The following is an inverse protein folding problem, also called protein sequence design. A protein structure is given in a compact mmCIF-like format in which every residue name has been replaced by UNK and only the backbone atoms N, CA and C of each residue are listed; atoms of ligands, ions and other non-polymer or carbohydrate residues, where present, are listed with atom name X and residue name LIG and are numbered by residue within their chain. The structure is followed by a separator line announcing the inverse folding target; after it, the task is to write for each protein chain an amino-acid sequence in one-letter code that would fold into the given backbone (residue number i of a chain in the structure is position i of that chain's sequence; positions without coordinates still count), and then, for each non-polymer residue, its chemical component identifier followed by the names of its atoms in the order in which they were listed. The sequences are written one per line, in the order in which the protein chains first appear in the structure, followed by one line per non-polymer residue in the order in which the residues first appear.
data_IF_570783792253
#
_entry.id   IF_570783792253
#
_cell.length_a   1.000
_cell.length_b   1.000
_cell.length_c   1.000
_cell.angle_alpha   90.00
_cell.angle_beta   90.00
_cell.angle_gamma   90.00
#
_symmetry.space_group_name_H-M   'P 1'
#
loop_
_entity.id
_entity.type
_entity.pdbx_description
1 polymer ?
#
# COMPACT_ATOMS: atom_id res chain seq x y z
N UNK A 1 8.51 -5.02 34.79
CA UNK A 1 6.41 -4.87 34.52
C UNK A 1 6.25 -4.71 33.35
N UNK A 2 6.77 -5.75 32.21
CA UNK A 2 6.26 -5.21 30.86
C UNK A 2 4.80 -6.68 30.61
N UNK A 3 4.65 -7.56 31.40
CA UNK A 3 3.68 -8.34 31.27
C UNK A 3 2.58 -8.03 31.11
N UNK A 4 2.24 -7.48 31.99
CA UNK A 4 0.66 -7.18 31.73
C UNK A 4 0.35 -6.04 30.66
N UNK A 5 0.96 -5.16 30.00
CA UNK A 5 0.78 -4.87 28.57
C UNK A 5 -0.04 -6.08 27.29
N UNK A 6 0.96 -7.06 27.47
CA UNK A 6 0.74 -8.02 26.52
C UNK A 6 -0.99 -8.79 26.56
N UNK A 7 -0.57 -8.94 27.99
CA UNK A 7 -1.58 -9.73 28.00
C UNK A 7 -3.28 -9.36 28.40
N UNK A 8 -2.80 -7.42 28.52
CA UNK A 8 -4.34 -6.79 27.99
C UNK A 8 -4.58 -6.52 26.87
N UNK A 9 -3.60 -6.66 25.73
CA UNK A 9 -4.16 -6.82 24.31
C UNK A 9 -4.32 -8.16 23.85
N UNK A 10 -4.35 -9.09 24.21
CA UNK A 10 -4.52 -10.38 24.00
C UNK A 10 -5.83 -10.85 24.56
N UNK A 11 -6.39 -10.14 25.60
CA UNK A 11 -8.12 -9.98 26.61
C UNK A 11 -8.47 -9.82 25.12
N UNK A 12 -7.99 -8.44 24.84
CA UNK A 12 -8.91 -7.22 24.06
C UNK A 12 -9.33 -8.13 23.32
N UNK A 13 -8.15 -8.64 22.43
CA UNK A 13 -8.06 -9.64 21.04
C UNK A 13 -9.19 -10.75 21.11
N UNK A 14 -9.27 -11.49 22.55
CA UNK A 14 -9.97 -13.01 22.35
C UNK A 14 -11.29 -11.97 22.59
N UNK A 15 -11.34 -11.42 23.16
CA UNK A 15 -13.12 -10.29 23.14
C UNK A 15 -13.92 -10.23 22.32
N UNK A 16 -12.88 -9.45 20.99
CA UNK A 16 -13.16 -9.11 20.31
C UNK A 16 -13.45 -9.88 19.19
N UNK A 17 -12.68 -11.01 18.90
CA UNK A 17 -13.05 -12.10 18.01
C UNK A 17 -14.25 -12.55 18.86
N UNK A 18 -14.37 -13.01 19.90
CA UNK A 18 -15.81 -14.00 20.15
C UNK A 18 -16.87 -12.94 20.28
N UNK A 19 -16.74 -11.72 20.21
CA UNK A 19 -17.98 -10.69 19.87
C UNK A 19 -18.23 -10.79 18.25
N UNK A 20 -17.56 -10.83 17.52
CA UNK A 20 -17.62 -10.90 15.94
C UNK A 20 -18.48 -12.54 15.65
N UNK A 21 -17.75 -13.56 16.47
CA UNK A 21 -18.10 -14.92 16.38
C UNK A 21 -19.67 -14.72 16.67
N UNK A 22 -19.96 -14.28 18.01
CA UNK A 22 -21.49 -13.80 18.32
C UNK A 22 -22.65 -13.16 17.94
N UNK A 23 -21.80 -12.47 16.39
CA UNK A 23 -22.97 -11.54 15.60
C UNK A 23 -22.10 -11.98 14.30
N UNK A 24 -22.79 -12.88 13.85
CA UNK A 24 -22.95 -13.25 12.17
C UNK A 24 -23.21 -12.27 11.45
N UNK A 25 -22.58 -11.60 10.60
CA UNK A 25 -22.78 -10.72 9.11
C UNK A 25 -21.91 -9.60 9.82
N UNK A 26 -21.89 -9.05 11.71
CA UNK A 26 -21.83 -7.86 11.57
C UNK A 26 -19.58 -7.66 11.46
N UNK A 27 -19.42 -8.38 11.63
CA UNK A 27 -17.64 -8.39 10.71
C UNK A 27 -17.70 -8.33 9.22
N UNK A 28 -18.69 -8.95 8.38
CA UNK A 28 -18.28 -8.11 7.02
C UNK A 28 -19.16 -6.67 7.13
N UNK A 29 -20.17 -6.57 7.96
CA UNK A 29 -20.69 -5.42 7.77
C UNK A 29 -19.65 -4.37 7.55
N UNK A 30 -18.74 -4.29 8.86
CA UNK A 30 -17.63 -3.68 9.23
C UNK A 30 -16.83 -3.70 8.07
N UNK A 31 -16.27 -4.72 7.65
CA UNK A 31 -15.46 -4.89 6.71
C UNK A 31 -15.85 -4.24 5.16
N UNK A 32 -17.08 -4.04 4.97
CA UNK A 32 -17.60 -3.34 3.62
C UNK A 32 -17.89 -1.68 4.07
N UNK A 33 -18.21 -1.24 5.49
CA UNK A 33 -18.17 -0.23 5.93
C UNK A 33 -16.18 0.57 5.75
N UNK A 34 -15.54 -0.10 6.07
CA UNK A 34 -14.59 0.19 6.07
C UNK A 34 -13.83 0.25 4.42
N UNK A 35 -14.19 -0.46 3.61
CA UNK A 35 -13.76 -0.43 2.33
C UNK A 35 -15.11 0.60 1.77
N UNK A 36 -15.87 0.64 2.47
CA UNK A 36 -16.13 2.38 1.52
C UNK A 36 -15.66 3.77 1.60
N UNK A 37 -15.21 3.53 3.37
CA UNK A 37 -14.27 4.81 3.78
C UNK A 37 -13.04 4.88 3.43
N UNK A 38 -12.22 3.68 3.07
CA UNK A 38 -11.10 4.52 2.00
C UNK A 38 -11.06 4.49 0.48
N UNK A 39 -12.43 3.72 0.00
CA UNK A 39 -13.01 4.59 -1.32
C UNK A 39 -13.19 5.83 -1.19
N UNK A 40 -13.85 6.21 -0.36
CA UNK A 40 -14.36 8.11 -0.38
C UNK A 40 -12.99 8.79 0.06
N UNK A 41 -12.41 8.18 1.06
CA UNK A 41 -11.13 8.83 1.16
C UNK A 41 -9.92 8.75 -0.08
N UNK A 42 -9.74 7.90 -0.84
CA UNK A 42 -9.23 8.09 -2.30
C UNK A 42 -9.59 9.01 -3.28
N UNK A 43 -11.03 9.14 -3.32
CA UNK A 43 -11.70 9.75 -4.39
C UNK A 43 -11.53 11.28 -3.60
N UNK A 44 -11.59 11.28 -2.17
CA UNK A 44 -11.28 13.22 -1.29
C UNK A 44 -9.79 13.53 -1.97
N UNK A 45 -8.76 12.65 -2.37
CA UNK A 45 -7.08 12.49 -2.23
C UNK A 45 -7.11 12.66 -3.55
N UNK A 46 -7.59 12.40 -4.99
CA UNK A 46 -7.99 12.72 -6.11
C UNK A 46 -8.08 13.91 -6.11
N UNK A 47 -8.98 14.36 -5.85
CA UNK A 47 -9.51 15.87 -5.86
C UNK A 47 -8.89 17.25 -5.29
N UNK A 48 -8.14 16.39 -4.32
CA UNK A 48 -6.86 17.38 -3.50
C UNK A 48 -6.13 17.46 -4.87
N UNK A 49 -4.98 16.58 -5.41
CA UNK A 49 -3.89 16.83 -5.94
C UNK A 49 -4.51 17.29 -7.55
N UNK A 50 -5.81 16.97 -7.88
CA UNK A 50 -6.14 17.69 -9.05
C UNK A 50 -6.22 19.02 -8.83
N UNK A 51 -6.57 19.60 -7.74
CA UNK A 51 -7.06 21.22 -7.50
C UNK A 51 -5.26 21.63 -6.81
N UNK A 52 -4.51 21.21 -6.81
CA UNK A 52 -3.29 21.27 -6.15
C UNK A 52 -2.31 21.61 -7.95
N UNK A 53 -2.81 20.53 -8.48
CA UNK A 53 -1.94 20.67 -10.13
C UNK A 53 -2.44 21.78 -11.06
N UNK A 54 -3.58 22.46 -10.49
CA UNK A 54 -4.23 23.49 -11.08
C UNK A 54 -3.60 25.29 -10.55
N UNK A 55 -3.27 25.05 -9.10
CA UNK A 55 -2.35 25.99 -8.90
C UNK A 55 -1.08 26.54 -8.38
N UNK A 56 -0.30 25.78 -9.25
CA UNK A 56 0.85 25.38 -9.79
C UNK A 56 1.45 26.33 -11.06
N UNK A 57 0.58 26.76 -11.63
CA UNK A 57 1.24 27.08 -12.89
C UNK A 57 1.58 28.85 -13.27
N UNK A 58 1.48 29.86 -12.12
CA UNK A 58 1.82 30.83 -11.78
C UNK A 58 2.32 31.41 -10.95
N UNK A 59 4.17 31.73 -10.55
CA UNK A 59 4.45 33.00 -10.96
C UNK A 59 5.90 32.56 -10.79
N UNK A 60 6.47 32.87 -11.73
CA UNK A 60 7.98 33.10 -12.28
C UNK A 60 8.55 34.22 -11.57
N UNK A 61 9.09 34.29 -10.23
CA UNK A 61 10.00 36.05 -10.23
C UNK A 61 11.33 35.31 -9.71
N UNK A 62 12.15 36.48 -10.42
CA UNK A 62 13.93 36.08 -9.98
C UNK A 62 14.23 36.14 -8.77
N UNK A 63 15.63 35.55 -9.06
CA UNK A 63 16.70 35.12 -8.16
C UNK A 63 17.14 36.42 -7.60
N UNK A 64 17.01 37.05 -6.35
CA UNK A 64 18.12 37.96 -5.72
C UNK A 64 18.47 37.73 -4.28
N UNK A 65 20.07 37.14 -4.51
CA UNK A 65 20.76 37.59 -2.74
C UNK A 65 20.83 38.78 -2.29
N UNK A 66 21.10 38.97 -1.34
CA UNK A 66 22.33 39.07 -0.22
C UNK A 66 22.70 38.69 1.03
N UNK A 67 23.91 38.59 1.59
CA UNK A 67 24.03 38.17 2.63
C UNK A 67 23.68 39.38 3.92
N UNK A 68 23.45 37.95 4.75
CA UNK A 68 24.43 38.45 6.16
C UNK A 68 23.67 37.78 7.80
N UNK A 69 24.30 37.05 8.04
CA UNK A 69 24.67 37.02 9.65
C UNK A 69 23.51 36.59 11.04
N UNK A 70 24.06 36.13 11.62
CA UNK A 70 23.26 36.20 13.41
C UNK A 70 22.05 35.14 13.52
N UNK A 71 22.14 34.23 14.37
CA UNK A 71 21.92 33.87 15.78
C UNK A 71 20.47 32.84 15.61
N UNK A 72 20.46 31.72 15.54
CA UNK A 72 19.57 31.30 17.07
C UNK A 72 18.54 30.83 17.49
N UNK A 73 18.10 29.50 16.72
CA UNK A 73 16.85 28.90 17.61
C UNK A 73 17.45 27.30 17.33
N UNK A 74 17.84 26.47 18.52
CA UNK A 74 17.76 25.10 18.51
C UNK A 74 16.51 24.44 18.30
N UNK A 75 16.07 24.81 16.85
CA UNK A 75 14.97 23.81 16.10
C UNK A 75 15.65 22.19 16.36
N UNK A 76 14.75 21.31 16.65
CA UNK A 76 15.00 20.14 17.53
C UNK A 76 15.09 19.21 16.10
N UNK A 77 15.85 19.17 15.85
CA UNK A 77 16.65 18.19 14.51
C UNK A 77 15.53 17.05 14.13
N UNK A 78 14.54 17.38 13.44
CA UNK A 78 13.69 15.51 13.41
C UNK A 78 14.78 14.50 13.22
N UNK A 79 14.91 13.42 13.82
CA UNK A 79 16.17 12.54 13.75
C UNK A 79 16.17 12.24 11.85
N UNK A 80 17.73 12.31 11.60
CA UNK A 80 17.74 12.11 9.79
C UNK A 80 17.56 10.83 9.81
N UNK A 81 16.02 10.82 9.17
CA UNK A 81 15.47 9.53 8.63
C UNK A 81 15.97 9.41 7.36
N UNK A 82 16.90 8.24 7.14
CA UNK A 82 17.79 8.06 6.11
C UNK A 82 16.57 7.91 4.82
N UNK A 83 16.55 8.56 3.75
CA UNK A 83 15.58 9.02 2.47
C UNK A 83 15.76 7.57 1.78
N UNK A 84 16.40 6.34 2.28
CA UNK A 84 16.57 4.72 2.28
C UNK A 84 14.85 4.30 2.91
N UNK A 85 15.27 4.43 3.97
CA UNK A 85 13.68 4.16 5.39
C UNK A 85 12.18 4.70 5.01
N UNK A 86 12.88 6.06 4.85
CA UNK A 86 11.10 6.95 4.01
C UNK A 86 10.66 6.50 2.72
N UNK A 87 11.66 5.85 2.11
CA UNK A 87 11.32 4.85 0.94
C UNK A 87 10.50 3.60 0.45
N UNK A 88 11.32 3.33 1.39
CA UNK A 88 10.51 1.79 2.16
C UNK A 88 9.31 2.07 2.88
N UNK A 89 9.01 3.07 3.36
CA UNK A 89 7.69 2.96 4.36
C UNK A 89 6.81 3.32 3.13
N UNK A 90 6.99 4.26 1.91
CA UNK A 90 6.28 4.77 1.36
C UNK A 90 5.49 3.46 0.42
N UNK A 91 7.06 2.34 0.36
CA UNK A 91 6.46 1.55 -0.48
C UNK A 91 5.40 0.32 0.12
N UNK A 92 5.81 0.11 1.38
CA UNK A 92 4.70 -0.61 2.43
C UNK A 92 3.20 0.22 2.45
N UNK A 93 3.40 1.45 1.99
CA UNK A 93 2.04 2.21 1.96
C UNK A 93 1.36 2.01 1.19
N UNK A 94 1.77 2.38 -0.24
CA UNK A 94 1.81 1.21 -1.81
C UNK A 94 1.05 0.01 -1.93
N UNK A 95 1.76 -0.76 -1.36
CA UNK A 95 1.53 -2.01 -1.50
C UNK A 95 0.62 -2.51 -0.90
N UNK A 96 0.33 -1.78 0.68
CA UNK A 96 -1.19 -1.68 1.47
C UNK A 96 -2.41 -1.13 0.62
N UNK A 97 -2.24 -0.19 -0.13
CA UNK A 97 -3.35 0.29 -0.73
C UNK A 97 -3.23 -0.57 -2.10
N UNK A 98 -2.31 -0.82 -3.07
CA UNK A 98 -2.68 -1.65 -4.20
C UNK A 98 -3.20 -2.88 -3.62
N UNK A 99 -2.95 -3.98 -3.44
CA UNK A 99 -4.02 -5.62 -2.73
C UNK A 99 -5.07 -5.58 -2.53
N UNK A 100 -5.63 -6.18 -3.52
CA UNK A 100 -7.42 -6.36 -3.49
C UNK A 100 -7.88 -6.98 -1.78
N UNK A 101 -7.09 -7.02 -0.55
CA UNK A 101 -7.57 -8.33 0.13
C UNK A 101 -8.20 -9.21 -0.16
N UNK A 102 -7.99 -9.76 -1.09
CA UNK A 102 -8.47 -11.24 -1.63
C UNK A 102 -8.65 -12.31 -0.86
N UNK A 103 -7.54 -12.21 0.47
CA UNK A 103 -8.03 -12.92 1.62
C UNK A 103 -6.52 -13.67 1.08
N UNK A 104 -7.01 -15.14 1.61
CA UNK A 104 -5.72 -16.04 2.07
C UNK A 104 -5.62 -16.86 0.48
N UNK A 105 -4.40 -17.19 -0.35
CA UNK A 105 -4.10 -17.90 -1.79
C UNK A 105 -5.16 -18.95 -1.53
N UNK A 106 -6.11 -19.75 -1.00
CA UNK A 106 -6.78 -20.63 -1.22
C UNK A 106 -8.08 -20.12 -1.59
N UNK A 107 -8.40 -18.56 -1.16
CA UNK A 107 -9.22 -18.21 -1.90
C UNK A 107 -9.42 -17.01 -3.18
N UNK A 108 -8.40 -17.29 -3.96
CA UNK A 108 -8.30 -16.45 -4.73
C UNK A 108 -9.09 -17.67 -6.07
N UNK A 109 -8.85 -18.39 -6.20
CA UNK A 109 -9.20 -19.31 -7.45
C UNK A 109 -10.71 -18.95 -7.34
N UNK A 110 -11.76 -19.77 -5.83
CA UNK A 110 -13.09 -19.37 -5.71
C UNK A 110 -13.40 -18.18 -6.45
N UNK A 111 -13.01 -16.54 -5.81
CA UNK A 111 -13.36 -15.43 -5.94
C UNK A 111 -12.83 -15.16 -7.81
N UNK A 112 -12.31 -15.52 -8.46
CA UNK A 112 -11.95 -15.27 -9.69
C UNK A 112 -13.20 -15.48 -10.28
N UNK A 113 -13.61 -17.32 -10.09
CA UNK A 113 -14.35 -17.95 -10.67
C UNK A 113 -15.64 -17.30 -10.39
N UNK A 114 -16.25 -16.64 -9.93
CA UNK A 114 -17.87 -16.13 -8.99
C UNK A 114 -17.46 -14.75 -10.16
N UNK A 115 -16.45 -14.23 -9.95
CA UNK A 115 -16.63 -12.37 -10.53
C UNK A 115 -16.72 -12.90 -11.79
N UNK A 116 -15.99 -14.13 -12.71
CA UNK A 116 -16.28 -14.57 -14.27
C UNK A 116 -18.00 -14.71 -14.19
N UNK A 117 -18.51 -15.40 -13.24
CA UNK A 117 -19.65 -15.76 -13.44
C UNK A 117 -20.36 -14.47 -13.59
N UNK A 118 -20.42 -13.78 -12.30
CA UNK A 118 -20.92 -12.56 -12.78
C UNK A 118 -21.09 -11.79 -13.69
N UNK A 119 -19.45 -11.67 -14.31
CA UNK A 119 -19.38 -10.61 -15.44
C UNK A 119 -19.88 -11.31 -16.70
N UNK A 120 -20.06 -12.63 -16.71
CA UNK A 120 -20.51 -13.21 -17.62
C UNK A 120 -21.94 -12.91 -17.86
N UNK A 121 -22.63 -12.75 -16.73
CA UNK A 121 -24.37 -12.84 -16.38
C UNK A 121 -24.48 -11.76 -16.92
N UNK A 122 -23.63 -10.02 -16.69
CA UNK A 122 -23.55 -8.73 -17.31
C UNK A 122 -23.21 -8.29 -18.26
N UNK A 123 -22.47 -9.42 -19.10
CA UNK A 123 -21.64 -9.40 -20.38
C UNK A 123 -20.73 -7.92 -20.11
N UNK A 124 -19.88 -8.14 -19.34
CA UNK A 124 -18.52 -7.17 -18.64
C UNK A 124 -17.10 -8.24 -18.48
N UNK A 125 -17.19 -9.28 -19.13
CA UNK A 125 -16.01 -10.01 -18.98
C UNK A 125 -15.01 -9.75 -19.37
N UNK A 126 -14.73 -8.77 -20.52
CA UNK A 126 -13.63 -7.98 -20.90
C UNK A 126 -13.40 -7.26 -20.11
N UNK A 127 -13.87 -6.20 -19.75
CA UNK A 127 -13.88 -5.01 -18.73
C UNK A 127 -13.41 -5.57 -17.56
N UNK A 128 -13.83 -6.63 -17.16
CA UNK A 128 -13.09 -7.54 -15.58
C UNK A 128 -11.51 -7.32 -15.86
N UNK A 129 -11.29 -8.65 -17.25
CA UNK A 129 -10.09 -8.84 -17.43
C UNK A 129 -9.40 -7.66 -17.92
N UNK A 130 -9.80 -6.61 -18.18
CA UNK A 130 -8.92 -5.47 -18.19
C UNK A 130 -8.73 -4.95 -17.03
N UNK A 131 -9.36 -4.53 -15.61
CA UNK A 131 -8.94 -4.61 -14.94
C UNK A 131 -8.17 -5.48 -14.02
N UNK A 132 -8.36 -6.54 -14.26
CA UNK A 132 -7.16 -7.88 -13.52
C UNK A 132 -6.07 -7.22 -14.03
N UNK A 133 -5.67 -6.90 -15.94
CA UNK A 133 -4.53 -6.57 -16.40
C UNK A 133 -4.29 -5.19 -15.77
N UNK A 134 -5.09 -4.38 -15.40
CA UNK A 134 -4.54 -2.96 -14.77
C UNK A 134 -4.08 -3.45 -13.37
N UNK A 135 -4.51 -4.24 -12.57
CA UNK A 135 -4.09 -4.87 -11.23
C UNK A 135 -2.63 -5.24 -11.15
N UNK A 136 -2.72 -6.02 -12.01
CA UNK A 136 -1.35 -6.53 -12.10
C UNK A 136 0.23 -5.82 -12.54
N UNK A 137 -0.42 -5.20 -13.51
CA UNK A 137 0.35 -3.82 -14.13
C UNK A 137 0.79 -2.98 -13.05
N UNK A 138 0.08 -2.44 -12.32
CA UNK A 138 0.47 -1.35 -11.08
C UNK A 138 1.38 -2.55 -9.94
N UNK A 139 0.83 -3.77 -9.96
CA UNK A 139 1.91 -4.22 -8.74
C UNK A 139 3.43 -4.69 -9.49
N UNK A 140 3.89 -4.52 -10.63
CA UNK A 140 4.98 -4.84 -11.56
C UNK A 140 5.46 -3.20 -11.26
N UNK A 141 5.05 -2.63 -11.69
CA UNK A 141 5.19 -1.09 -11.12
C UNK A 141 6.00 -1.26 -9.63
N UNK A 142 5.53 -1.39 -8.84
CA UNK A 142 5.71 -1.31 -6.91
C UNK A 142 7.28 -2.48 -6.95
N UNK A 143 6.54 -3.58 -7.88
CA UNK A 143 8.10 -4.64 -7.88
C UNK A 143 9.47 -3.88 -8.80
N UNK A 144 9.15 -3.51 -9.63
CA UNK A 144 10.22 -2.48 -10.07
C UNK A 144 10.62 -1.08 -9.33
N UNK A 145 9.98 -0.56 -8.76
CA UNK A 145 10.50 0.53 -7.45
C UNK A 145 11.13 -0.01 -6.44
N UNK A 146 10.72 -0.97 -6.03
CA UNK A 146 11.35 -1.56 -5.30
C UNK A 146 12.39 -2.13 -5.33
N UNK A 147 12.92 -2.86 -6.86
CA UNK A 147 14.13 -3.05 -7.12
C UNK A 147 14.52 -1.86 -7.29
N UNK A 148 14.34 -0.83 -7.76
CA UNK A 148 15.24 0.57 -8.24
C UNK A 148 15.74 0.84 -6.59
N UNK A 149 14.82 1.58 -5.19
CA UNK A 149 15.22 1.10 -3.99
C UNK A 149 16.52 0.21 -3.74
N UNK A 150 16.08 -1.33 -3.91
CA UNK A 150 17.58 -2.04 -3.35
C UNK A 150 18.64 -1.12 -4.23
N UNK A 151 18.79 -0.97 -5.68
CA UNK A 151 20.35 -0.41 -6.49
C UNK A 151 20.62 0.84 -5.84
N UNK A 152 19.45 1.60 -5.86
CA UNK A 152 19.97 3.61 -5.21
C UNK A 152 20.64 3.67 -3.66
N UNK A 153 19.70 2.08 -2.57
CA UNK A 153 20.35 2.51 -1.52
C UNK A 153 21.35 0.92 -0.69
N UNK A 154 21.91 0.71 -1.54
CA UNK A 154 23.14 -0.30 -1.17
C UNK A 154 24.10 0.64 -1.18
N UNK A 155 24.77 1.42 -1.98
CA UNK A 155 26.24 2.44 -1.68
C UNK A 155 26.34 2.98 -0.54
N UNK A 156 26.99 2.68 0.27
CA UNK A 156 27.67 3.14 1.66
C UNK A 156 26.62 3.03 2.70
N UNK A 157 26.03 2.11 2.99
CA UNK A 157 25.02 1.90 3.98
C UNK A 157 25.71 0.67 4.98
N UNK A 158 25.32 0.71 6.30
CA UNK A 158 25.94 -0.65 7.02
C UNK A 158 25.51 -1.99 6.87
N UNK A 159 25.89 -2.85 6.92
CA UNK A 159 25.76 -4.23 6.93
C UNK A 159 24.69 -4.60 7.71
N UNK A 160 24.57 -3.56 8.77
CA UNK A 160 22.88 -4.09 9.60
C UNK A 160 21.43 -3.29 8.48
N UNK A 161 22.09 -2.37 8.48
CA UNK A 161 21.14 -1.51 6.96
C UNK A 161 20.64 -2.72 6.18
N UNK A 162 21.94 -3.11 5.28
CA UNK A 162 21.92 -3.69 4.25
C UNK A 162 20.73 -4.92 4.61
N UNK A 163 21.02 -5.44 5.74
CA UNK A 163 20.25 -6.77 6.16
C UNK A 163 18.89 -6.36 5.75
N UNK A 164 18.48 -5.67 7.19
CA UNK A 164 17.37 -4.67 7.38
C UNK A 164 16.73 -4.76 6.16
N UNK A 165 17.02 -3.85 5.11
CA UNK A 165 16.22 -3.54 3.41
C UNK A 165 16.49 -4.56 2.83
N UNK A 166 16.77 -5.74 3.14
CA UNK A 166 16.91 -7.02 2.01
C UNK A 166 16.23 -7.14 2.60
N UNK A 167 15.89 -7.17 4.26
CA UNK A 167 14.55 -8.74 4.54
C UNK A 167 12.85 -8.09 4.09
N UNK A 168 13.16 -6.53 4.15
CA UNK A 168 11.95 -5.85 3.91
C UNK A 168 11.62 -6.08 2.89
N UNK A 169 12.60 -5.75 1.24
CA UNK A 169 12.09 -5.96 0.30
C UNK A 169 11.87 -7.24 0.02
N UNK A 170 12.27 -8.42 0.93
CA UNK A 170 12.01 -9.73 0.49
C UNK A 170 10.76 -9.78 0.78
N UNK A 171 9.87 -9.59 2.05
CA UNK A 171 9.08 -9.48 2.60
C UNK A 171 8.15 -8.99 1.51
N UNK A 172 8.01 -7.78 1.09
CA UNK A 172 6.96 -6.92 -0.02
C UNK A 172 6.98 -7.71 -1.09
N UNK A 173 8.20 -7.99 -1.81
CA UNK A 173 8.05 -8.91 -3.16
C UNK A 173 7.54 -10.61 -3.10
N UNK A 174 7.28 -11.14 -1.83
CA UNK A 174 6.95 -11.91 -1.75
C UNK A 174 5.34 -12.27 -1.73
N UNK A 175 5.14 -11.51 -1.13
CA UNK A 175 3.57 -10.59 -0.85
C UNK A 175 3.08 -10.40 -2.89
N UNK A 176 3.80 -9.42 -2.99
CA UNK A 176 3.19 -9.15 -4.56
C UNK A 176 3.48 -9.88 -5.55
N UNK A 177 4.73 -10.78 -5.19
CA UNK A 177 4.55 -11.23 -6.72
C UNK A 177 3.30 -12.70 -7.01
N UNK A 178 3.03 -13.16 -5.86
CA UNK A 178 1.75 -14.00 -5.85
C UNK A 178 0.85 -13.56 -6.50
N UNK A 179 -0.23 -12.51 -5.89
CA UNK A 179 -0.76 -12.13 -6.15
C UNK A 179 -0.77 -11.54 -7.77
N UNK A 180 0.17 -11.22 -8.27
CA UNK A 180 0.59 -10.51 -9.48
C UNK A 180 0.67 -11.78 -10.53
N UNK A 181 1.44 -12.39 -10.44
CA UNK A 181 1.47 -14.05 -10.88
C UNK A 181 -0.10 -14.74 -11.50
N UNK A 182 -0.67 -14.89 -9.99
CA UNK A 182 -2.04 -15.07 -10.11
C UNK A 182 -2.79 -14.46 -11.21
N UNK A 183 -3.08 -13.08 -10.53
CA UNK A 183 -3.77 -12.11 -11.60
C UNK A 183 -3.37 -12.46 -13.35
N UNK A 184 -2.46 -12.31 -14.12
CA UNK A 184 -1.97 -12.24 -14.93
C UNK A 184 -2.32 -13.43 -15.65
N UNK A 185 -2.19 -14.66 -14.80
CA UNK A 185 -2.74 -16.40 -15.45
C UNK A 185 -3.97 -16.01 -15.72
N UNK A 186 -4.52 -15.76 -14.65
CA UNK A 186 -6.25 -15.34 -14.74
C UNK A 186 -6.85 -14.33 -16.07
N UNK A 187 -6.00 -13.50 -15.81
CA UNK A 187 -6.44 -12.44 -16.90
C UNK A 187 -5.90 -12.96 -18.45
N UNK A 188 -5.66 -14.42 -18.62
CA UNK A 188 -5.00 -14.79 -19.85
C UNK A 188 -5.39 -16.14 -20.13
N UNK A 189 -6.27 -16.57 -19.41
CA UNK A 189 -6.97 -17.83 -19.60
C UNK A 189 -8.35 -17.63 -20.28
N UNK A 190 -9.08 -15.79 -20.31
CA UNK A 190 -10.23 -15.87 -20.72
C UNK A 190 -10.22 -15.05 -21.66
N UNK A 191 -9.24 -14.93 -22.50
CA UNK A 191 -8.93 -14.31 -24.21
C UNK A 191 -9.10 -15.36 -24.99
#
# INVERSE_FOLDING_TARGET
MAQTKRQRLERQRVNTERWFDSHAGKKEEQNVKARVRMANLRLKRKREAQDDAANTRGSSEPLDFPSSDEDGEASTAAPNQNPAVRSIRKSRIDITHWTWNLGPESSWEPWVVEEIRLATIHDTVETFCEVLRGHALAGRELLHDLQLLCHVLLPGGSVEEMQDLFLQSHELTVALLSEIKFVEIKANEHI
#
